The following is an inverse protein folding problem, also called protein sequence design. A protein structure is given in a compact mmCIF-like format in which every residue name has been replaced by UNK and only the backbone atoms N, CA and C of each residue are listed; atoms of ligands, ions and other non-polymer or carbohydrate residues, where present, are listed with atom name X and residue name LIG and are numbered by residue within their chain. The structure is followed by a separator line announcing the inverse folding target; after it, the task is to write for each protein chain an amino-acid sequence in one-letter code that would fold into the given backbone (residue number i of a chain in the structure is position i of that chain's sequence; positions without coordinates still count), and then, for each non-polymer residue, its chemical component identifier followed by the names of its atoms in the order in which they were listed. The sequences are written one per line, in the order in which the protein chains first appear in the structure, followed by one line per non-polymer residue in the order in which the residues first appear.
data_IF_491464719281
#
_entry.id   IF_491464719281
#
_cell.length_a   1.000
_cell.length_b   1.000
_cell.length_c   1.000
_cell.angle_alpha   90.00
_cell.angle_beta   90.00
_cell.angle_gamma   90.00
#
_symmetry.space_group_name_H-M   'P 1'
#
loop_
_entity.id
_entity.type
_entity.pdbx_description
1 polymer ?
#
# COMPACT_ATOMS: atom_id res chain seq x y z
N UNK A 1 26.12 15.61 1.61
CA UNK A 1 24.81 14.83 2.65
C UNK A 1 24.23 13.56 1.96
N UNK A 2 25.60 12.82 1.88
CA UNK A 2 24.90 11.14 1.67
C UNK A 2 24.92 10.02 2.27
N UNK A 3 24.16 9.12 2.81
CA UNK A 3 23.95 8.21 3.57
C UNK A 3 22.88 8.37 4.29
N UNK A 4 21.46 8.86 3.97
CA UNK A 4 19.99 8.35 4.03
C UNK A 4 19.54 7.47 3.57
N UNK A 5 19.30 7.57 2.24
CA UNK A 5 19.32 6.54 1.02
C UNK A 5 19.77 4.90 1.07
N UNK A 6 21.61 5.33 2.07
CA UNK A 6 22.09 3.74 1.96
C UNK A 6 21.57 3.12 3.20
N UNK A 7 21.54 3.64 4.19
CA UNK A 7 21.04 3.51 6.09
C UNK A 7 19.52 2.61 5.40
N UNK A 8 18.57 2.40 4.47
CA UNK A 8 17.25 1.78 4.51
C UNK A 8 17.19 1.01 3.21
N UNK A 9 18.52 0.80 2.29
CA UNK A 9 18.77 -0.75 1.10
C UNK A 9 19.33 -1.31 2.84
N UNK A 10 20.27 -1.11 3.37
CA UNK A 10 21.22 -2.09 4.65
C UNK A 10 19.94 -2.98 5.69
N UNK A 11 18.63 -2.56 5.58
CA UNK A 11 18.12 -3.23 6.58
C UNK A 11 17.05 -4.51 5.34
N UNK A 12 18.14 -4.99 4.51
CA UNK A 12 17.87 -6.11 3.75
C UNK A 12 18.64 -7.22 4.31
N UNK A 13 17.23 -7.79 5.39
CA UNK A 13 17.35 -9.41 5.76
C UNK A 13 18.75 -9.56 6.48
N UNK A 14 20.04 -8.80 6.49
CA UNK A 14 20.98 -9.32 6.77
C UNK A 14 21.71 -9.37 8.20
N UNK A 15 20.84 -8.48 8.75
CA UNK A 15 20.74 -8.16 10.77
C UNK A 15 20.13 -8.96 10.91
N UNK A 16 19.75 -10.00 11.31
CA UNK A 16 19.51 -11.38 12.27
C UNK A 16 20.86 -11.90 12.21
N UNK A 17 21.72 -11.61 13.67
CA UNK A 17 23.32 -12.23 13.95
C UNK A 17 22.79 -13.66 13.27
N UNK A 18 22.98 -14.61 12.64
CA UNK A 18 22.97 -15.74 12.03
C UNK A 18 23.58 -16.48 13.53
N UNK A 19 24.46 -15.87 13.91
CA UNK A 19 24.61 -16.50 15.67
C UNK A 19 24.04 -16.63 16.59
N UNK A 20 23.41 -15.95 16.59
CA UNK A 20 22.52 -15.49 17.50
C UNK A 20 20.55 -16.06 17.48
N UNK A 21 20.10 -17.05 18.58
CA UNK A 21 19.07 -17.61 18.58
C UNK A 21 17.67 -16.36 19.07
N UNK A 22 16.61 -16.69 18.35
CA UNK A 22 15.67 -15.11 18.19
C UNK A 22 14.52 -16.18 19.24
N UNK A 23 13.88 -15.32 20.35
CA UNK A 23 12.72 -15.77 21.03
C UNK A 23 11.71 -15.62 20.12
N UNK A 24 10.44 -15.79 19.79
CA UNK A 24 9.27 -15.35 18.88
C UNK A 24 8.22 -16.13 19.41
N UNK A 25 7.00 -15.77 19.06
CA UNK A 25 5.79 -16.79 19.69
C UNK A 25 5.15 -17.43 18.78
N UNK A 26 4.81 -18.41 19.32
CA UNK A 26 3.98 -19.77 18.42
C UNK A 26 2.71 -19.77 18.06
N UNK A 27 2.14 -20.29 17.33
CA UNK A 27 1.02 -20.29 16.99
C UNK A 27 -0.26 -20.13 18.13
N UNK A 28 0.09 -21.03 19.34
CA UNK A 28 -0.79 -21.10 20.62
C UNK A 28 0.08 -20.19 21.69
N UNK A 29 0.79 -18.91 20.98
CA UNK A 29 1.33 -17.94 22.28
C UNK A 29 2.09 -18.20 23.27
N UNK A 30 2.70 -19.40 23.37
CA UNK A 30 4.00 -19.66 23.87
C UNK A 30 5.24 -19.43 23.21
N UNK A 31 6.52 -18.76 24.59
CA UNK A 31 7.56 -18.45 23.81
C UNK A 31 8.33 -19.74 23.17
N UNK A 32 8.80 -19.57 21.75
CA UNK A 32 9.70 -20.50 20.47
C UNK A 32 10.61 -19.53 20.40
N UNK A 33 12.02 -20.45 20.28
CA UNK A 33 13.18 -20.22 19.96
C UNK A 33 13.55 -20.60 18.47
N UNK A 34 14.00 -19.65 17.60
CA UNK A 34 14.55 -19.70 16.31
C UNK A 34 15.46 -19.68 16.12
N UNK A 35 16.54 -20.80 15.50
CA UNK A 35 17.84 -20.41 15.58
C UNK A 35 18.19 -21.68 14.41
N UNK A 36 18.99 -20.76 13.18
CA UNK A 36 19.45 -21.52 12.16
C UNK A 36 18.23 -22.55 11.29
N UNK A 37 17.12 -22.05 10.76
CA UNK A 37 16.08 -22.29 10.56
C UNK A 37 15.07 -23.19 11.28
N UNK A 38 15.69 -24.05 12.46
CA UNK A 38 14.95 -24.95 13.32
C UNK A 38 14.09 -24.17 14.08
N UNK A 39 12.80 -24.18 14.56
CA UNK A 39 12.23 -24.00 16.03
C UNK A 39 12.64 -25.00 16.60
N UNK A 40 12.39 -24.45 18.18
CA UNK A 40 12.45 -25.04 19.30
C UNK A 40 11.31 -24.26 20.25
N UNK A 41 10.98 -24.95 21.39
CA UNK A 41 9.96 -24.90 22.60
C UNK A 41 10.33 -25.41 23.42
N UNK A 42 10.00 -24.59 24.64
CA UNK A 42 10.76 -24.68 25.75
C UNK A 42 10.23 -26.27 26.66
N UNK A 43 11.25 -26.91 27.30
CA UNK A 43 11.14 -27.85 27.67
C UNK A 43 10.52 -28.10 28.95
N UNK A 44 10.56 -26.96 29.91
CA UNK A 44 9.87 -26.57 30.88
C UNK A 44 9.17 -25.05 31.00
N UNK A 45 8.08 -24.97 30.32
CA UNK A 45 7.16 -23.61 30.20
C UNK A 45 7.37 -22.62 31.82
N UNK A 46 7.39 -23.16 32.98
CA UNK A 46 7.19 -23.05 34.02
C UNK A 46 8.17 -22.26 34.70
N UNK A 47 9.70 -23.05 34.62
CA UNK A 47 10.56 -22.24 34.36
C UNK A 47 10.78 -20.86 34.80
N UNK A 48 11.39 -20.24 35.85
CA UNK A 48 11.51 -18.74 35.95
C UNK A 48 13.02 -18.19 35.53
N UNK A 49 14.06 -19.07 36.45
CA UNK A 49 15.03 -18.92 36.32
C UNK A 49 16.34 -19.48 35.10
N UNK A 50 16.95 -18.82 34.61
CA UNK A 50 17.76 -19.34 33.82
C UNK A 50 18.77 -20.97 33.85
N UNK A 51 19.37 -21.73 33.32
CA UNK A 51 19.21 -22.01 31.97
C UNK A 51 17.88 -22.36 31.34
N UNK A 52 17.54 -21.86 30.02
CA UNK A 52 16.04 -22.05 29.88
C UNK A 52 16.34 -23.47 28.83
N UNK A 53 16.34 -24.55 28.47
CA UNK A 53 16.07 -25.68 28.22
C UNK A 53 15.10 -25.84 27.07
N UNK A 54 15.55 -25.66 25.74
CA UNK A 54 14.81 -26.08 24.76
C UNK A 54 14.94 -27.38 23.98
N UNK A 55 13.82 -27.52 23.00
CA UNK A 55 14.19 -28.86 22.47
C UNK A 55 13.34 -28.40 21.11
N UNK A 56 13.69 -29.45 19.94
CA UNK A 56 13.27 -29.02 18.78
C UNK A 56 11.89 -29.43 18.74
N UNK A 57 11.17 -28.64 17.88
CA UNK A 57 9.65 -28.59 17.70
C UNK A 57 8.92 -29.77 17.00
N UNK A 58 9.82 -30.28 16.18
CA UNK A 58 9.59 -31.42 15.32
C UNK A 58 9.65 -32.72 16.46
N UNK A 59 8.25 -33.24 15.90
CA UNK A 59 8.48 -34.58 16.47
C UNK A 59 9.53 -35.77 16.26
N UNK A 60 9.95 -36.41 17.26
CA UNK A 60 10.84 -37.41 17.27
C UNK A 60 12.60 -36.76 17.05
N UNK A 61 12.45 -35.69 16.93
CA UNK A 61 13.94 -34.76 16.75
C UNK A 61 14.43 -34.74 18.53
N UNK A 62 15.58 -35.05 18.30
CA UNK A 62 16.34 -34.94 19.68
C UNK A 62 17.47 -34.13 20.35
N UNK A 63 17.05 -33.09 19.16
CA UNK A 63 17.95 -31.46 18.92
C UNK A 63 17.43 -30.62 20.14
N UNK A 64 18.81 -30.43 20.44
CA UNK A 64 18.60 -29.81 22.27
C UNK A 64 19.41 -28.38 22.41
N UNK A 65 19.09 -27.35 23.18
CA UNK A 65 19.93 -26.24 23.66
C UNK A 65 19.38 -25.55 24.92
N UNK A 66 20.47 -24.72 24.50
CA UNK A 66 19.64 -24.10 25.97
C UNK A 66 20.35 -22.39 25.90
N UNK A 67 19.18 -21.41 26.59
CA UNK A 67 19.67 -19.88 26.49
C UNK A 67 19.69 -19.35 28.40
N UNK A 68 20.44 -18.16 28.06
CA UNK A 68 20.17 -16.90 29.47
C UNK A 68 18.90 -16.43 29.57
N UNK A 69 17.90 -16.65 28.28
CA UNK A 69 16.82 -15.82 28.89
C UNK A 69 15.93 -16.33 27.75
N UNK A 70 14.66 -16.03 27.82
CA UNK A 70 13.39 -16.82 27.04
C UNK A 70 12.22 -15.53 26.87
N UNK A 71 12.68 -13.95 26.80
CA UNK A 71 11.70 -13.10 26.61
C UNK A 71 11.25 -13.19 25.32
N UNK A 72 10.17 -12.77 25.03
CA UNK A 72 9.48 -12.55 23.30
C UNK A 72 10.31 -11.28 22.83
N UNK A 73 10.62 -11.51 21.51
CA UNK A 73 11.21 -10.11 21.05
C UNK A 73 12.77 -9.80 20.99
N UNK A 74 13.70 -10.64 21.91
CA UNK A 74 14.82 -11.14 22.27
C UNK A 74 15.16 -11.57 21.59
N UNK A 75 17.04 -11.50 20.97
CA UNK A 75 18.32 -12.53 21.36
C UNK A 75 19.36 -12.90 22.15
N UNK A 76 19.36 -14.02 21.93
CA UNK A 76 20.22 -14.95 23.01
C UNK A 76 21.32 -15.74 22.86
N UNK A 77 21.89 -16.00 22.85
CA UNK A 77 23.43 -16.74 22.67
C UNK A 77 22.55 -18.58 23.01
N UNK A 78 22.49 -19.28 21.95
CA UNK A 78 22.17 -20.27 22.42
C UNK A 78 23.07 -21.07 21.95
N UNK A 79 23.13 -22.36 23.17
CA UNK A 79 23.87 -23.51 23.30
C UNK A 79 23.63 -24.42 22.96
N UNK A 80 23.90 -24.91 22.38
CA UNK A 80 23.24 -26.69 21.59
C UNK A 80 23.49 -27.30 22.16
N UNK A 81 23.30 -28.04 23.32
CA UNK A 81 23.15 -29.53 23.64
C UNK A 81 23.27 -31.08 23.08
N UNK A 82 21.95 -30.83 21.84
CA UNK A 82 22.28 -31.56 20.66
C UNK A 82 21.98 -31.24 19.65
N UNK A 83 23.12 -31.18 18.85
CA UNK A 83 22.85 -30.81 17.14
C UNK A 83 22.09 -31.81 16.20
N UNK A 84 22.11 -33.11 16.54
CA UNK A 84 21.40 -34.22 15.80
C UNK A 84 19.58 -34.09 15.68
N UNK A 85 19.74 -33.17 14.48
CA UNK A 85 18.00 -33.12 13.85
C UNK A 85 17.78 -34.94 13.14
N UNK A 86 16.69 -34.94 13.01
CA UNK A 86 16.41 -36.42 11.99
C UNK A 86 17.38 -35.49 10.88
N UNK A 87 17.48 -36.53 10.28
CA UNK A 87 18.11 -36.32 8.48
C UNK A 87 17.27 -35.85 7.54
N UNK A 88 17.59 -34.99 6.98
CA UNK A 88 16.89 -33.93 6.08
C UNK A 88 15.90 -34.89 4.75
N UNK A 89 16.49 -36.43 4.94
CA UNK A 89 15.44 -37.56 4.73
C UNK A 89 13.74 -37.45 4.47
N UNK A 90 13.63 -36.57 5.87
CA UNK A 90 12.05 -36.69 6.37
C UNK A 90 11.38 -35.53 6.10
N UNK A 91 11.10 -35.79 4.70
CA UNK A 91 10.55 -34.48 3.76
C UNK A 91 9.42 -33.54 4.86
N UNK A 92 8.28 -34.11 5.40
CA UNK A 92 6.99 -33.72 5.89
C UNK A 92 7.88 -32.31 7.39
N UNK A 93 8.73 -33.17 7.51
CA UNK A 93 9.29 -32.19 8.42
C UNK A 93 9.79 -31.11 8.23
N UNK A 94 10.83 -30.90 7.15
CA UNK A 94 11.46 -29.71 6.37
C UNK A 94 10.30 -28.68 6.08
N UNK A 95 9.26 -29.61 5.26
CA UNK A 95 7.82 -28.99 4.98
C UNK A 95 7.46 -27.99 5.78
N UNK A 96 7.12 -28.41 7.08
CA UNK A 96 6.04 -28.13 8.16
C UNK A 96 6.68 -26.24 8.79
N UNK A 97 8.95 -26.70 8.60
CA UNK A 97 9.95 -25.47 9.09
C UNK A 97 9.99 -24.11 7.80
N UNK A 98 10.28 -25.05 6.78
CA UNK A 98 9.91 -23.82 6.09
C UNK A 98 8.55 -23.08 5.86
N UNK A 99 7.59 -23.56 5.82
CA UNK A 99 5.92 -22.51 5.94
C UNK A 99 5.96 -22.14 7.16
N UNK A 100 6.91 -22.29 8.63
CA UNK A 100 6.90 -21.51 9.72
C UNK A 100 7.74 -20.24 9.70
N UNK A 101 9.04 -20.69 9.11
CA UNK A 101 9.47 -19.62 8.52
C UNK A 101 8.93 -18.69 7.67
N UNK A 102 8.96 -19.22 6.24
CA UNK A 102 8.09 -18.30 5.67
C UNK A 102 6.91 -17.67 6.61
N UNK A 103 6.44 -17.91 7.20
CA UNK A 103 5.12 -17.31 7.65
C UNK A 103 5.98 -15.84 8.82
N UNK A 104 6.79 -16.34 9.20
CA UNK A 104 7.58 -15.13 10.26
C UNK A 104 8.24 -14.26 10.04
N UNK A 105 8.63 -14.26 8.50
CA UNK A 105 9.33 -13.35 7.64
C UNK A 105 8.06 -12.32 7.42
N UNK A 106 6.79 -12.96 6.76
CA UNK A 106 5.47 -11.81 6.77
C UNK A 106 5.68 -11.35 7.70
N UNK A 107 5.45 -12.01 9.00
CA UNK A 107 5.05 -11.00 10.09
C UNK A 107 5.71 -9.95 10.21
N UNK A 108 7.07 -10.12 10.41
CA UNK A 108 8.17 -9.26 10.54
C UNK A 108 8.55 -8.47 9.66
N UNK A 109 8.22 -8.22 8.04
CA UNK A 109 7.83 -7.44 7.59
C UNK A 109 6.66 -6.71 7.61
N UNK A 110 5.86 -7.48 7.67
CA UNK A 110 4.24 -6.49 7.97
C UNK A 110 4.50 -5.56 9.17
N UNK A 111 5.25 -5.76 10.30
CA UNK A 111 5.43 -4.98 11.47
C UNK A 111 6.80 -3.88 11.34
N UNK A 112 7.54 -4.19 10.53
CA UNK A 112 8.35 -3.22 10.29
C UNK A 112 8.40 -2.08 9.36
N UNK A 113 7.33 -2.48 8.55
CA UNK A 113 7.12 -1.41 6.89
C UNK A 113 5.56 -0.96 6.67
N UNK A 114 4.96 0.12 6.41
CA UNK A 114 3.75 -0.07 5.57
C UNK A 114 3.88 -0.03 4.13
N UNK A 115 4.76 -2.16 3.47
CA UNK A 115 4.74 -2.09 2.34
C UNK A 115 3.26 -2.59 1.82
N UNK A 116 2.30 -2.56 0.81
CA UNK A 116 1.75 -3.54 0.12
C UNK A 116 1.48 -4.58 0.56
N UNK A 117 0.51 -5.74 0.85
CA UNK A 117 0.39 -7.22 1.17
C UNK A 117 1.58 -7.54 -0.14
N UNK A 118 1.27 -7.42 -1.33
CA UNK A 118 1.60 -7.86 -2.39
C UNK A 118 3.03 -7.83 -2.77
N UNK A 119 3.53 -6.63 -2.24
CA UNK A 119 4.96 -6.80 -2.24
C UNK A 119 6.12 -7.54 -1.38
N UNK A 120 5.46 -7.24 -0.18
CA UNK A 120 5.48 -7.98 0.85
C UNK A 120 5.68 -9.55 0.52
N UNK A 121 4.93 -9.79 -0.03
CA UNK A 121 4.51 -11.89 -0.84
C UNK A 121 5.43 -11.99 -1.89
N UNK A 122 5.59 -11.11 -2.87
CA UNK A 122 6.88 -11.62 -3.50
C UNK A 122 8.14 -11.20 -3.10
N UNK A 123 8.65 -10.15 -2.16
CA UNK A 123 9.78 -10.63 -1.68
C UNK A 123 9.93 -11.70 -0.46
N UNK A 124 9.04 -12.97 -0.54
CA UNK A 124 9.05 -13.92 -0.08
C UNK A 124 8.46 -14.96 -0.67
N UNK A 125 8.61 -14.84 -1.91
CA UNK A 125 8.19 -16.21 -2.86
C UNK A 125 9.41 -16.74 -3.26
N UNK A 126 10.62 -16.07 -3.18
CA UNK A 126 12.07 -16.37 -3.42
C UNK A 126 12.48 -17.85 -2.52
N UNK A 127 11.48 -18.42 -1.75
CA UNK A 127 11.87 -19.90 -1.50
C UNK A 127 11.81 -21.15 -2.57
N UNK A 128 12.99 -21.67 -2.83
CA UNK A 128 12.51 -23.46 -3.35
C UNK A 128 11.76 -24.22 -2.67
N UNK A 129 10.70 -24.06 -2.81
CA UNK A 129 9.73 -24.90 -2.66
C UNK A 129 9.48 -26.35 -2.88
N UNK A 130 9.73 -27.50 -2.75
CA UNK A 130 9.23 -28.90 -3.38
C UNK A 130 7.60 -28.71 -3.38
N UNK A 131 7.10 -29.37 -4.70
CA UNK A 131 5.77 -29.55 -4.79
C UNK A 131 4.95 -29.72 -4.19
N UNK A 132 5.27 -31.13 -3.05
CA UNK A 132 4.74 -31.23 -2.13
C UNK A 132 4.18 -29.54 -0.95
N UNK A 133 5.29 -28.62 -0.57
CA UNK A 133 5.16 -27.56 0.00
C UNK A 133 4.58 -26.64 -0.80
N UNK A 134 4.33 -26.82 -2.32
CA UNK A 134 3.75 -25.67 -3.01
C UNK A 134 2.22 -25.86 -2.39
N UNK A 135 1.78 -27.25 -2.93
CA UNK A 135 0.58 -27.42 -2.58
C UNK A 135 -0.23 -27.49 -1.26
N UNK A 136 0.93 -27.14 -0.13
CA UNK A 136 0.24 -27.21 1.26
C UNK A 136 0.44 -25.43 1.35
N UNK A 137 0.79 -24.36 0.81
CA UNK A 137 1.17 -23.20 0.68
C UNK A 137 -0.67 -22.45 0.79
N UNK A 138 -0.43 -21.53 1.98
CA UNK A 138 -1.53 -20.64 2.50
C UNK A 138 -2.03 -20.17 0.48
N UNK A 139 -3.28 -19.86 0.68
CA UNK A 139 -3.79 -18.67 -0.72
C UNK A 139 -3.37 -17.53 -0.11
N UNK A 140 -3.24 -16.61 -1.13
CA UNK A 140 -2.43 -15.37 -1.61
C UNK A 140 -4.08 -14.48 -1.05
N UNK A 141 -5.36 -14.84 -0.55
CA UNK A 141 -6.06 -14.05 -0.11
C UNK A 141 -5.58 -14.45 2.04
N UNK A 142 -5.64 -15.94 2.34
CA UNK A 142 -5.06 -16.05 3.41
C UNK A 142 -3.53 -15.25 3.71
N UNK A 143 -2.65 -15.05 3.26
CA UNK A 143 -1.27 -14.97 3.46
C UNK A 143 -1.80 -13.18 3.54
N UNK A 144 -2.54 -12.27 2.77
CA UNK A 144 -2.93 -11.01 3.00
C UNK A 144 -3.58 -10.66 4.02
N UNK A 145 -4.81 -11.61 4.55
CA UNK A 145 -5.15 -11.51 6.05
C UNK A 145 -4.12 -11.36 6.52
N UNK A 146 -3.37 -12.61 7.23
CA UNK A 146 -2.16 -12.42 8.13
C UNK A 146 -1.29 -11.51 8.41
N UNK A 147 -0.87 -10.51 6.93
CA UNK A 147 0.03 -9.42 6.53
C UNK A 147 -0.82 -8.42 7.14
N UNK A 148 -1.95 -8.11 6.82
CA UNK A 148 -3.23 -7.19 7.65
C UNK A 148 -3.47 -7.02 8.94
N UNK A 149 -3.92 -8.41 9.39
CA UNK A 149 -3.75 -8.49 10.61
C UNK A 149 -2.40 -7.90 11.69
N UNK A 150 -1.56 -8.20 11.25
CA UNK A 150 -0.27 -8.33 11.90
C UNK A 150 0.05 -6.46 11.90
N UNK A 151 0.04 -5.95 10.36
CA UNK A 151 -0.36 -4.51 10.44
C UNK A 151 -1.27 -3.36 11.50
N UNK A 152 -2.21 -4.43 11.54
CA UNK A 152 -3.35 -3.45 12.01
C UNK A 152 -2.76 -3.58 14.03
N UNK A 153 -1.48 -4.45 14.20
CA UNK A 153 -1.52 -4.55 15.83
C UNK A 153 -0.33 -3.45 16.01
N UNK A 154 0.59 -2.92 14.74
CA UNK A 154 1.53 -1.62 14.72
C UNK A 154 0.78 -0.55 14.33
N UNK A 155 -0.06 -0.26 13.47
CA UNK A 155 -0.85 1.06 13.30
C UNK A 155 -1.49 1.16 14.90
N UNK A 156 -1.36 3.02 14.65
CA UNK A 156 -2.13 3.54 15.49
C UNK A 156 -3.14 3.16 15.94
N UNK A 157 -4.05 3.13 16.57
CA UNK A 157 -5.46 3.18 16.98
C UNK A 157 -6.41 4.51 16.35
N UNK A 158 -6.76 4.26 15.05
CA UNK A 158 -7.58 4.69 14.48
C UNK A 158 -8.60 5.00 15.24
N UNK A 159 -9.78 6.14 15.32
CA UNK A 159 -11.10 6.08 15.80
C UNK A 159 -11.79 5.22 14.61
N UNK A 160 -12.96 5.05 15.33
CA UNK A 160 -14.09 4.07 14.50
C UNK A 160 -14.18 5.10 13.24
N UNK A 161 -14.72 3.89 11.77
CA UNK A 161 -15.02 5.00 10.84
C UNK A 161 -15.82 6.13 10.94
N UNK A 162 -16.00 7.27 10.40
CA UNK A 162 -16.83 8.61 10.44
C UNK A 162 -17.98 7.79 10.27
N UNK A 163 -19.68 8.28 10.57
CA UNK A 163 -21.18 7.95 10.25
C UNK A 163 -21.48 8.78 9.70
N UNK A 164 -21.11 10.55 9.16
CA UNK A 164 -21.66 11.55 8.77
C UNK A 164 -19.89 12.45 8.45
N UNK A 165 -20.57 13.13 7.63
CA UNK A 165 -19.04 14.31 6.94
C UNK A 165 -18.82 15.16 8.19
N UNK A 166 -19.66 14.88 8.77
CA UNK A 166 -19.41 15.96 10.41
C UNK A 166 -18.28 15.53 11.70
N UNK A 167 -18.64 14.47 11.11
CA UNK A 167 -17.73 14.00 12.26
C UNK A 167 -16.16 13.69 11.97
N UNK A 168 -15.99 13.53 10.81
CA UNK A 168 -14.35 13.51 9.77
C UNK A 168 -13.97 14.08 10.71
N UNK A 169 -12.44 13.19 11.69
CA UNK A 169 -11.10 14.07 11.96
C UNK A 169 -10.26 13.42 12.08
N UNK A 170 -9.35 14.00 10.90
CA UNK A 170 -8.45 13.42 10.26
C UNK A 170 -7.14 13.41 11.41
N UNK A 171 -6.52 12.74 11.73
CA UNK A 171 -5.32 12.41 12.67
C UNK A 171 -4.05 13.15 12.12
N UNK A 172 -3.67 13.76 13.22
CA UNK A 172 -2.56 15.10 13.33
C UNK A 172 -1.43 14.29 12.22
N UNK A 173 -1.11 12.99 12.03
CA UNK A 173 -0.08 12.49 11.78
C UNK A 173 -0.32 12.14 10.51
N UNK A 174 -1.47 11.72 10.04
CA UNK A 174 -2.12 11.70 8.26
C UNK A 174 -2.63 13.29 7.45
N UNK A 175 -2.22 14.67 8.29
CA UNK A 175 -2.24 15.66 7.83
C UNK A 175 -0.74 16.39 7.19
N UNK A 176 0.14 15.50 7.85
CA UNK A 176 1.50 16.12 6.99
C UNK A 176 1.93 14.53 6.22
N UNK A 177 3.14 14.95 5.22
CA UNK A 177 3.06 14.07 4.48
C UNK A 177 4.80 13.38 5.31
N UNK A 178 5.34 12.18 4.70
CA UNK A 178 6.50 11.57 5.51
C UNK A 178 7.73 12.40 5.53
N UNK A 179 7.63 13.95 4.99
CA UNK A 179 8.92 14.76 5.34
C UNK A 179 8.19 15.94 6.33
N UNK A 180 7.35 15.27 6.62
CA UNK A 180 6.93 16.39 8.31
C UNK A 180 6.35 18.09 7.20
N UNK A 181 5.71 18.00 5.80
CA UNK A 181 5.29 19.36 5.38
C UNK A 181 3.73 18.95 5.07
N UNK A 182 2.90 20.00 5.16
CA UNK A 182 1.87 20.42 5.62
C UNK A 182 1.20 19.35 4.01
N UNK A 183 0.20 18.36 4.21
CA UNK A 183 -0.25 18.08 2.86
C UNK A 183 -2.25 18.24 3.10
N UNK A 184 -2.64 18.11 4.43
CA UNK A 184 -4.03 18.80 4.38
C UNK A 184 -3.90 20.41 3.63
N UNK A 185 -3.94 20.53 2.79
CA UNK A 185 -4.27 22.46 2.11
C UNK A 185 -5.46 23.13 2.74
N UNK A 186 -6.56 22.06 2.63
CA UNK A 186 -8.00 22.72 2.83
C UNK A 186 -9.06 21.29 3.57
N UNK A 187 -9.84 22.06 4.44
CA UNK A 187 -10.81 21.69 4.94
C UNK A 187 -12.12 22.49 4.82
N UNK A 188 -13.22 21.64 4.58
CA UNK A 188 -14.46 23.07 4.52
C UNK A 188 -15.19 23.10 5.57
N UNK A 189 -14.21 22.02 6.98
CA UNK A 189 -15.01 21.92 7.67
C UNK A 189 -16.50 21.33 8.48
N UNK A 190 -16.02 21.10 9.55
CA UNK A 190 -17.84 20.12 9.93
C UNK A 190 -19.25 20.78 10.25
N UNK A 191 -19.14 21.77 10.07
CA UNK A 191 -20.41 22.77 9.62
C UNK A 191 -21.19 22.48 7.90
N UNK A 192 -20.37 22.26 7.10
CA UNK A 192 -20.30 22.20 5.81
C UNK A 192 -21.06 20.67 5.62
N UNK A 193 -22.58 20.83 5.06
CA UNK A 193 -22.93 19.32 4.37
C UNK A 193 -22.58 18.91 3.38
N UNK A 194 -21.58 19.64 2.68
CA UNK A 194 -21.08 19.27 1.50
C UNK A 194 -18.89 18.86 1.72
N UNK A 195 -18.91 18.89 2.84
CA UNK A 195 -17.21 19.10 3.77
C UNK A 195 -16.82 18.16 2.40
N UNK A 196 -15.73 19.00 2.01
CA UNK A 196 -14.45 18.32 1.26
C UNK A 196 -13.25 18.95 1.58
N UNK A 197 -12.15 17.82 1.23
CA UNK A 197 -10.98 17.83 1.44
C UNK A 197 -10.29 17.75 0.19
N UNK A 198 -8.89 19.30 0.35
CA UNK A 198 -7.98 18.83 -0.31
C UNK A 198 -6.33 18.83 0.19
N UNK A 199 -5.82 17.38 -0.83
CA UNK A 199 -4.23 17.63 0.14
C UNK A 199 -3.92 17.52 -1.38
N UNK A 200 -2.46 18.06 -0.78
CA UNK A 200 -1.25 18.58 -1.57
C UNK A 200 -0.58 18.96 -0.64
N UNK A 201 0.73 19.61 -1.39
CA UNK A 201 1.87 20.50 -0.67
C UNK A 201 1.65 21.82 -1.39
N UNK A 202 2.37 22.79 -0.98
CA UNK A 202 2.81 24.41 -1.70
C UNK A 202 3.51 23.76 -2.62
N UNK A 203 4.35 23.17 -2.26
CA UNK A 203 5.44 22.71 -3.87
C UNK A 203 4.06 22.78 -4.98
N UNK A 204 3.68 21.19 -4.13
CA UNK A 204 2.60 21.02 -5.77
C UNK A 204 1.58 22.14 -6.47
N UNK A 205 1.76 23.12 -5.37
CA UNK A 205 0.35 23.75 -5.65
C UNK A 205 1.78 24.81 -6.66
N UNK A 206 2.46 25.13 -6.58
CA UNK A 206 3.95 25.83 -7.33
C UNK A 206 3.83 25.13 -8.91
N UNK A 207 4.12 23.73 -9.05
CA UNK A 207 4.03 22.99 -9.84
C UNK A 207 2.49 22.94 -10.45
N UNK A 208 1.25 23.22 -10.21
CA UNK A 208 0.02 23.53 -10.64
C UNK A 208 0.10 24.58 -11.49
N UNK A 209 0.77 25.86 -10.69
CA UNK A 209 0.33 27.35 -11.94
C UNK A 209 1.24 27.03 -13.26
N UNK A 210 0.71 28.26 -14.05
CA UNK A 210 1.58 27.94 -15.54
C UNK A 210 2.00 26.25 -15.75
N UNK A 211 0.99 25.51 -15.92
CA UNK A 211 1.36 24.14 -16.13
C UNK A 211 0.01 23.59 -17.16
N UNK A 212 0.05 22.29 -17.69
CA UNK A 212 -1.11 21.75 -18.26
C UNK A 212 -1.49 20.72 -17.35
N UNK A 213 -2.56 20.69 -16.84
CA UNK A 213 -3.53 19.98 -15.84
C UNK A 213 -4.26 19.10 -16.38
N UNK A 214 -4.14 17.95 -15.70
CA UNK A 214 -4.81 16.89 -16.11
C UNK A 214 -5.59 16.20 -15.00
N UNK A 215 -7.60 16.48 -15.29
CA UNK A 215 -7.72 16.18 -13.88
C UNK A 215 -8.76 14.31 -14.27
N UNK A 216 -9.03 14.20 -13.24
CA UNK A 216 -9.20 12.60 -13.47
C UNK A 216 -10.16 12.53 -12.11
N UNK A 217 -11.44 11.23 -12.07
CA UNK A 217 -12.49 11.56 -11.04
C UNK A 217 -12.48 9.70 -10.65
N UNK A 218 -11.41 9.15 -9.74
CA UNK A 218 -11.69 7.89 -9.35
C UNK A 218 -12.75 7.28 -8.60
N UNK A 219 -13.81 6.50 -8.73
CA UNK A 219 -14.77 6.23 -7.74
C UNK A 219 -14.77 5.00 -6.80
N UNK A 220 -14.03 3.62 -7.58
CA UNK A 220 -13.78 2.51 -6.95
C UNK A 220 -13.15 2.94 -5.91
N UNK A 221 -12.73 3.65 -5.59
CA UNK A 221 -11.19 3.53 -4.11
C UNK A 221 -11.64 4.69 -3.10
N UNK A 222 -12.97 5.24 -3.76
CA UNK A 222 -13.60 6.01 -2.47
C UNK A 222 -14.13 6.02 -1.36
N UNK A 223 -13.48 6.49 -0.13
CA UNK A 223 -14.52 6.59 0.97
C UNK A 223 -15.70 6.26 1.11
N UNK A 224 -16.58 5.78 1.80
CA UNK A 224 -17.97 5.46 1.87
C UNK A 224 -18.77 6.60 2.08
N UNK A 225 -18.61 7.68 2.47
CA UNK A 225 -18.58 8.98 2.64
C UNK A 225 -18.81 9.85 1.39
N UNK A 226 -17.83 9.78 0.82
CA UNK A 226 -17.65 10.24 -0.43
C UNK A 226 -17.93 9.69 -1.88
N UNK A 227 -18.40 10.52 -3.06
CA UNK A 227 -18.79 9.72 -4.49
C UNK A 227 -17.44 9.83 -5.07
N UNK A 228 -16.42 10.81 -4.92
CA UNK A 228 -15.38 10.57 -5.76
C UNK A 228 -13.98 11.13 -4.96
N UNK A 229 -13.01 10.46 -5.62
CA UNK A 229 -11.38 11.16 -5.44
C UNK A 229 -11.50 11.45 -6.71
N UNK A 230 -11.24 13.47 -6.86
CA UNK A 230 -10.78 13.68 -7.58
C UNK A 230 -9.22 13.78 -7.61
N UNK A 231 -8.72 13.38 -8.60
CA UNK A 231 -6.62 13.87 -9.18
C UNK A 231 -6.49 14.85 -10.07
N UNK A 232 -5.51 15.68 -9.33
CA UNK A 232 -5.51 16.97 -10.54
C UNK A 232 -3.55 16.01 -10.67
N UNK A 233 -3.10 16.26 -11.95
CA UNK A 233 -1.71 15.91 -12.55
C UNK A 233 -1.62 17.37 -13.17
N UNK A 234 0.04 17.32 -12.95
CA UNK A 234 0.46 18.56 -13.54
C UNK A 234 1.61 17.87 -14.40
N UNK A 235 1.92 18.45 -16.08
CA UNK A 235 2.84 18.00 -16.89
C UNK A 235 4.12 18.35 -16.62
N UNK A 236 5.32 17.42 -15.77
CA UNK A 236 6.38 17.96 -15.82
C UNK A 236 7.11 16.97 -16.38
N UNK A 237 8.32 17.64 -17.42
CA UNK A 237 9.00 17.20 -18.03
C UNK A 237 8.13 15.73 -18.84
N UNK A 238 7.01 16.06 -19.42
CA UNK A 238 6.68 14.94 -20.07
C UNK A 238 5.58 14.14 -19.57
N UNK A 239 6.09 13.32 -18.45
CA UNK A 239 5.18 12.68 -17.35
C UNK A 239 4.07 13.53 -16.84
N UNK A 240 2.80 12.83 -16.26
CA UNK A 240 1.98 13.55 -15.41
C UNK A 240 2.06 13.42 -14.44
N UNK A 241 2.57 14.34 -13.16
CA UNK A 241 2.57 13.91 -11.89
C UNK A 241 1.59 14.27 -11.15
N UNK A 242 0.85 13.58 -10.30
CA UNK A 242 -0.48 14.26 -9.55
C UNK A 242 0.43 15.19 -8.03
N UNK A 243 -0.59 16.01 -8.33
CA UNK A 243 -0.39 17.38 -7.83
C UNK A 243 -1.14 17.80 -6.36
N UNK A 244 -2.46 17.23 -7.11
CA UNK A 244 -3.58 17.37 -6.10
C UNK A 244 -4.44 16.42 -5.73
N UNK A 245 -5.05 15.90 -4.68
CA UNK A 245 -6.17 15.05 -4.38
C UNK A 245 -7.41 15.66 -3.97
N UNK A 246 -8.57 15.54 -3.83
CA UNK A 246 -9.67 15.84 -3.68
C UNK A 246 -10.80 14.99 -3.46
N UNK A 247 -11.76 14.73 -2.23
CA UNK A 247 -12.41 13.84 -1.77
C UNK A 247 -13.30 14.88 -1.99
N UNK A 248 -14.30 14.35 -2.93
CA UNK A 248 -15.51 15.16 -2.84
C UNK A 248 -17.00 14.54 -2.68
N UNK A 249 -17.85 15.09 -2.15
CA UNK A 249 -19.05 14.09 -1.87
C UNK A 249 -20.32 14.55 -2.48
N UNK A 250 -20.03 14.81 -3.92
CA UNK A 250 -20.88 15.13 -4.98
C UNK A 250 -20.16 15.23 -6.10
N UNK A 251 -20.78 15.19 -7.23
CA UNK A 251 -20.27 15.48 -8.62
C UNK A 251 -21.26 16.12 -9.12
N UNK A 252 -21.63 17.34 -9.26
CA UNK A 252 -22.65 18.66 -9.91
C UNK A 252 -21.64 20.06 -9.63
N UNK A 253 -22.14 20.77 -10.42
CA UNK A 253 -21.27 22.04 -10.73
C UNK A 253 -20.74 22.89 -9.68
N UNK A 254 -21.71 22.93 -8.97
CA UNK A 254 -21.43 23.62 -7.65
C UNK A 254 -20.58 22.98 -6.87
N UNK A 255 -20.51 21.69 -6.16
CA UNK A 255 -19.34 21.99 -5.75
C UNK A 255 -18.01 21.82 -6.32
N UNK A 256 -17.48 21.27 -7.56
CA UNK A 256 -16.56 21.68 -8.60
C UNK A 256 -15.89 22.90 -8.76
N UNK A 257 -17.02 24.31 -8.76
CA UNK A 257 -16.61 25.53 -8.28
C UNK A 257 -16.25 26.00 -7.07
N UNK A 258 -16.83 25.55 -5.85
CA UNK A 258 -16.22 25.40 -4.86
C UNK A 258 -14.71 25.63 -4.80
N UNK A 259 -14.52 24.04 -4.93
CA UNK A 259 -13.25 23.15 -4.78
C UNK A 259 -12.21 24.44 -5.70
N UNK A 260 -12.35 24.10 -6.87
CA UNK A 260 -11.84 25.06 -7.94
C UNK A 260 -11.50 26.64 -7.44
N UNK A 261 -12.63 27.18 -7.30
CA UNK A 261 -12.31 28.69 -5.76
C UNK A 261 -11.39 28.53 -4.87
N UNK A 262 -11.36 27.47 -4.04
CA UNK A 262 -10.39 27.45 -2.91
C UNK A 262 -8.84 26.68 -3.87
N UNK A 263 -8.76 26.04 -4.74
CA UNK A 263 -7.59 25.94 -5.18
C UNK A 263 -6.90 26.92 -5.64
N UNK A 264 -7.66 28.40 -6.53
CA UNK A 264 -7.76 29.34 -7.47
C UNK A 264 -6.72 30.25 -6.25
N UNK A 265 -7.60 30.59 -4.73
CA UNK A 265 -6.99 31.19 -3.63
C UNK A 265 -5.53 30.76 -3.12
N UNK A 266 -5.23 29.55 -3.30
CA UNK A 266 -4.02 29.85 -3.08
C UNK A 266 -2.94 29.84 -4.59
N UNK A 267 -2.99 29.65 -5.66
CA UNK A 267 -2.28 30.61 -6.64
C UNK A 267 -2.06 31.60 -6.53
N UNK A 268 -1.36 32.34 -7.77
CA UNK A 268 -0.53 33.29 -7.92
C UNK A 268 -0.67 33.48 -9.62
N UNK A 269 -0.88 32.46 -10.30
CA UNK A 269 -1.09 32.27 -11.44
C UNK A 269 -1.85 31.45 -12.17
N UNK A 270 -2.62 31.25 -13.06
CA UNK A 270 -3.64 30.50 -13.72
C UNK A 270 -2.96 29.28 -14.46
N UNK A 271 -3.55 27.92 -13.98
CA UNK A 271 -3.10 27.27 -15.20
C UNK A 271 -2.92 27.42 -16.58
N UNK A 272 -1.94 26.70 -17.81
CA UNK A 272 -2.10 27.17 -18.94
C UNK A 272 -3.45 26.70 -19.88
N UNK A 273 -3.89 24.99 -18.79
CA UNK A 273 -4.22 24.82 -19.52
C UNK A 273 -5.23 23.23 -18.73
N UNK A 274 -6.41 22.63 -18.54
CA UNK A 274 -7.32 21.95 -18.24
C UNK A 274 -7.44 20.51 -19.27
N UNK A 275 -7.09 19.62 -19.19
CA UNK A 275 -7.50 18.42 -19.89
C UNK A 275 -8.12 17.57 -18.87
N UNK A 276 -10.02 17.58 -19.49
CA UNK A 276 -10.63 16.76 -18.38
C UNK A 276 -11.80 15.90 -19.68
N UNK A 277 -12.20 14.92 -18.56
CA UNK A 277 -13.28 14.31 -19.24
C UNK A 277 -14.24 15.58 -19.69
N UNK A 278 -15.21 14.73 -20.39
CA UNK A 278 -16.65 15.20 -21.08
C UNK A 278 -17.38 15.62 -20.04
N UNK A 279 -17.65 15.61 -18.63
CA UNK A 279 -18.09 15.65 -17.36
C UNK A 279 -19.03 17.17 -17.74
N UNK A 280 -19.80 17.81 -17.98
CA UNK A 280 -20.22 19.31 -18.51
C UNK A 280 -20.03 20.01 -17.23
N UNK A 281 -20.64 19.11 -15.95
CA UNK A 281 -20.42 19.96 -15.03
C UNK A 281 -18.92 20.24 -14.10
N UNK A 282 -17.79 19.96 -14.35
CA UNK A 282 -16.89 20.17 -14.40
C UNK A 282 -16.06 21.32 -15.55
N UNK A 283 -16.30 20.68 -17.05
CA UNK A 283 -16.28 21.95 -17.46
C UNK A 283 -16.67 23.01 -17.60
N UNK A 284 -18.22 23.36 -17.06
CA UNK A 284 -18.80 24.89 -16.57
C UNK A 284 -18.01 25.47 -15.72
N UNK A 285 -17.50 24.44 -14.73
CA UNK A 285 -17.19 25.12 -13.56
C UNK A 285 -15.56 25.80 -13.57
N UNK A 286 -14.77 24.37 -14.13
CA UNK A 286 -13.19 25.77 -15.14
C UNK A 286 -13.62 26.57 -15.90
N UNK A 287 -14.66 26.88 -16.46
CA UNK A 287 -14.44 28.04 -17.67
C UNK A 287 -15.36 28.67 -16.74
N UNK A 288 -15.79 28.63 -15.61
CA UNK A 288 -16.31 30.07 -14.91
C UNK A 288 -14.79 30.57 -13.34
N UNK A 289 -14.33 29.75 -13.45
CA UNK A 289 -13.49 29.65 -12.24
C UNK A 289 -12.05 30.52 -13.08
N UNK A 290 -11.50 29.78 -14.18
CA UNK A 290 -10.60 30.37 -14.83
C UNK A 290 -10.55 30.44 -16.06
N UNK A 291 -11.16 31.16 -16.54
CA UNK A 291 -11.62 31.74 -17.90
C UNK A 291 -10.52 32.02 -18.70
N UNK A 292 -9.30 32.12 -18.42
CA UNK A 292 -8.23 32.28 -19.07
C UNK A 292 -7.65 30.97 -19.72
N UNK A 293 -7.76 29.85 -18.85
CA UNK A 293 -6.92 28.75 -18.92
C UNK A 293 -7.78 28.09 -20.23
N UNK A 294 -6.83 27.07 -20.73
CA UNK A 294 -7.45 26.22 -22.25
C UNK A 294 -8.38 25.59 -21.57
N UNK A 295 -9.40 24.47 -22.06
CA UNK A 295 -9.94 23.89 -22.06
C UNK A 295 -10.11 22.80 -22.92
N UNK A 296 -9.59 21.72 -23.11
CA UNK A 296 -9.09 20.74 -23.64
C UNK A 296 -10.51 19.44 -23.37
N UNK A 297 -10.52 18.35 -24.23
CA UNK A 297 -11.05 17.39 -23.62
C UNK A 297 -10.51 15.99 -23.64
N UNK A 298 -10.28 15.32 -22.79
CA UNK A 298 -9.15 14.28 -22.84
C UNK A 298 -9.52 13.26 -23.73
N UNK A 299 -8.25 13.07 -24.69
CA UNK A 299 -8.19 12.24 -25.92
C UNK A 299 -9.05 10.38 -25.48
N UNK A 300 -8.29 10.32 -24.01
CA UNK A 300 -8.21 8.73 -23.76
C UNK A 300 -9.97 8.33 -23.87
N UNK A 301 -10.61 9.43 -23.09
CA UNK A 301 -11.88 9.41 -22.82
C UNK A 301 -12.79 9.52 -24.53
N UNK A 302 -12.40 10.39 -25.01
CA UNK A 302 -12.81 10.32 -26.18
C UNK A 302 -12.80 9.22 -27.11
N UNK A 303 -11.83 8.67 -27.57
CA UNK A 303 -11.29 7.29 -27.59
C UNK A 303 -12.03 6.07 -27.37
N UNK A 304 -12.37 5.88 -26.12
CA UNK A 304 -13.10 4.93 -25.66
C UNK A 304 -14.69 5.19 -25.99
N UNK A 305 -15.08 6.49 -25.79
CA UNK A 305 -16.32 6.56 -25.94
C UNK A 305 -16.70 6.13 -27.88
N UNK A 306 -15.75 6.93 -28.50
CA UNK A 306 -15.94 6.31 -29.90
C UNK A 306 -16.00 4.97 -30.27
N UNK A 307 -15.00 4.23 -29.39
CA UNK A 307 -15.11 2.70 -29.55
C UNK A 307 -16.22 1.84 -29.18
N UNK A 308 -16.59 2.38 -27.84
CA UNK A 308 -17.95 2.14 -27.70
C UNK A 308 -18.66 2.15 -28.61
N UNK A 309 -19.12 3.17 -29.46
CA UNK A 309 -20.45 3.91 -30.06
C UNK A 309 -20.17 3.00 -32.03
N UNK A 310 -18.81 2.82 -32.35
CA UNK A 310 -18.43 2.05 -32.99
C UNK A 310 -18.95 0.85 -32.93
N UNK A 311 -18.74 -0.07 -31.84
CA UNK A 311 -19.29 -1.40 -31.81
C UNK A 311 -20.79 -1.61 -31.86
N UNK A 312 -21.69 -0.57 -30.75
CA UNK A 312 -23.15 -0.38 -30.54
C UNK A 312 -23.78 -0.32 -32.28
N UNK A 313 -22.75 -0.02 -33.07
CA UNK A 313 -23.53 0.48 -34.41
C UNK A 313 -22.87 -0.56 -35.54
N UNK A 314 -21.86 -1.70 -35.12
CA UNK A 314 -21.74 -2.76 -35.88
C UNK A 314 -20.60 -2.28 -36.97
N UNK A 315 -19.67 -1.50 -36.63
CA UNK A 315 -18.75 -0.53 -37.78
C UNK A 315 -17.81 -0.99 -37.27
N UNK A 316 -17.05 -2.00 -36.75
CA UNK A 316 -15.67 -2.54 -36.32
C UNK A 316 -14.69 -3.06 -37.10
N UNK A 317 -15.48 -3.84 -38.33
CA UNK A 317 -14.73 -3.81 -39.23
C UNK A 317 -14.84 -2.81 -40.45
N UNK A 318 -15.56 -2.07 -40.55
CA UNK A 318 -15.32 -0.91 -41.72
C UNK A 318 -14.23 0.13 -41.12
N UNK A 319 -14.28 0.58 -39.61
CA UNK A 319 -13.83 1.45 -39.25
C UNK A 319 -12.13 1.14 -39.12
N UNK A 320 -11.85 -0.15 -39.14
CA UNK A 320 -10.90 -0.66 -38.72
C UNK A 320 -9.94 -1.26 -39.85
N UNK A 321 -10.46 -1.40 -41.51
CA UNK A 321 -10.03 -1.43 -42.76
C UNK A 321 -9.31 0.21 -42.85
N UNK A 322 -10.41 1.33 -42.22
CA UNK A 322 -10.00 3.06 -42.62
C UNK A 322 -8.71 3.05 -41.89
N UNK A 323 -7.39 2.98 -42.64
CA UNK A 323 -5.94 3.27 -41.99
C UNK A 323 -6.32 4.44 -41.19
N UNK A 324 -6.51 5.52 -41.46
CA UNK A 324 -6.60 6.77 -41.00
C UNK A 324 -7.56 6.93 -39.20
N UNK A 325 -8.63 5.94 -39.59
CA UNK A 325 -9.75 5.80 -38.47
C UNK A 325 -9.03 4.72 -37.57
N UNK A 326 -8.72 3.80 -37.91
CA UNK A 326 -8.07 3.37 -37.08
C UNK A 326 -6.76 3.53 -36.21
N UNK A 327 -5.81 4.38 -36.85
CA UNK A 327 -4.99 5.15 -36.46
C UNK A 327 -5.05 5.73 -35.22
N UNK A 328 -6.16 6.85 -35.71
CA UNK A 328 -6.51 7.61 -34.66
C UNK A 328 -7.56 6.91 -33.20
N UNK A 329 -8.69 6.31 -33.76
CA UNK A 329 -9.36 5.34 -32.73
C UNK A 329 -8.42 3.60 -32.05
N UNK A 330 -7.68 3.12 -33.03
CA UNK A 330 -6.79 2.00 -32.70
C UNK A 330 -8.01 1.04 -32.33
N UNK A 331 -8.67 0.85 -32.95
CA UNK A 331 -10.02 -0.22 -32.75
C UNK A 331 -9.21 -1.86 -32.44
N UNK A 332 -9.40 -2.22 -31.28
CA UNK A 332 -9.36 -3.26 -31.19
C UNK A 332 -9.75 -4.66 -31.51
N UNK A 333 -9.10 -5.66 -32.15
CA UNK A 333 -9.07 -7.06 -32.85
C UNK A 333 -10.35 -7.49 -32.62
#
# INVERSE_FOLDING_TARGET
MENLSNLLSDLTLNNIDSSKAQITLSQKKYPQLHFKGHFYRLSNPKKINPPFNWRCSLAHCNATGRTNGKTIGEQYDFEILNEVHIDDSDIESTDSLLLKERRRILKTKASLADEPPRKILNNVANFNYSDEVLAKLPSYEADRLVINREKKKSRPQFPPEPSSLAEILIPEPLQFTIKGENFLLYDSGNMDYERFFIFGTRKNLEIFENNHIFCDGTFKVCPKLFVQLYTMHALVEGCPVPVLYVLLPRKNQAIYEKMLFVIKSFLSKDPISFNVDFELAFLNAVKKVFPGSIVNGCYFHFRKSMRSKIQDLGLTVDCRLNKEINRCLKIPN
#
